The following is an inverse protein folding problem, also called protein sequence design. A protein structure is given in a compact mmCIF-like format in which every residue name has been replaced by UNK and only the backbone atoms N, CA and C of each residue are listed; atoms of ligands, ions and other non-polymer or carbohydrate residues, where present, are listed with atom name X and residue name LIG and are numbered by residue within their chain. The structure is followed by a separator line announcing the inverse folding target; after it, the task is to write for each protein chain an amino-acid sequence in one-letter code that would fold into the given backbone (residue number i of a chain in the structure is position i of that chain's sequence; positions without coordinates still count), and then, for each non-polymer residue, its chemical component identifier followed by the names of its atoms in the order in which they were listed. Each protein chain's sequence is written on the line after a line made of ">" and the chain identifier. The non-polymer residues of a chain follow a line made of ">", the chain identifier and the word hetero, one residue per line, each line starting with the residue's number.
data_IF_393207840216
#
_entry.id   IF_393207840216
#
_cell.length_a   1.000
_cell.length_b   1.000
_cell.length_c   1.000
_cell.angle_alpha   90.00
_cell.angle_beta   90.00
_cell.angle_gamma   90.00
#
_symmetry.space_group_name_H-M   'P 1'
#
loop_
_entity.id
_entity.type
_entity.pdbx_description
1 polymer ?
#
# COMPACT_ATOMS: atom_id res chain seq x y z
N UNK A 1 -62.14 16.22 -20.22
CA UNK A 1 -61.18 16.49 -19.78
C UNK A 1 -60.73 15.26 -18.98
N UNK A 2 -59.78 14.94 -19.22
CA UNK A 2 -59.42 13.69 -18.09
C UNK A 2 -58.27 14.25 -17.66
N UNK A 3 -59.03 14.45 -16.34
CA UNK A 3 -57.85 14.23 -15.06
C UNK A 3 -56.69 13.18 -14.44
N UNK A 4 -55.36 13.48 -15.24
CA UNK A 4 -54.31 12.16 -14.37
C UNK A 4 -54.07 12.39 -13.51
N UNK A 5 -54.65 11.81 -12.50
CA UNK A 5 -54.22 11.06 -11.12
C UNK A 5 -52.73 11.13 -10.76
N UNK A 6 -51.75 11.95 -10.61
CA UNK A 6 -50.39 11.59 -10.42
C UNK A 6 -50.15 10.93 -9.43
N UNK A 7 -50.33 9.71 -9.13
CA UNK A 7 -49.93 8.27 -7.85
C UNK A 7 -48.55 8.75 -7.64
N UNK A 8 -48.72 9.69 -6.05
CA UNK A 8 -47.26 10.32 -5.71
C UNK A 8 -46.89 8.25 -5.25
N UNK A 9 -45.36 8.36 -4.82
CA UNK A 9 -45.16 6.94 -4.70
C UNK A 9 -45.15 6.71 -3.38
N UNK A 10 -45.49 5.36 -2.83
CA UNK A 10 -45.62 5.17 -1.14
C UNK A 10 -43.86 5.41 0.03
N UNK A 11 -44.37 6.60 0.79
CA UNK A 11 -43.09 6.95 1.57
C UNK A 11 -41.86 6.21 2.11
N UNK A 12 -42.41 4.99 2.12
CA UNK A 12 -41.24 3.45 2.17
C UNK A 12 -40.40 3.25 0.82
N UNK A 13 -41.14 3.25 -0.63
CA UNK A 13 -40.44 3.44 -1.54
C UNK A 13 -39.30 4.54 -2.02
N UNK A 14 -40.07 6.06 -1.41
CA UNK A 14 -39.08 7.06 -1.62
C UNK A 14 -37.99 7.09 -1.14
N UNK A 15 -37.98 6.59 0.75
CA UNK A 15 -36.91 6.52 1.60
C UNK A 15 -36.42 5.31 0.87
N UNK A 16 -36.95 3.97 0.57
CA UNK A 16 -35.60 2.88 0.12
C UNK A 16 -34.70 3.10 -0.99
N UNK A 17 -35.06 3.92 -1.90
CA UNK A 17 -34.48 4.74 -2.92
C UNK A 17 -33.49 5.53 -2.73
N UNK A 18 -33.79 6.74 -1.99
CA UNK A 18 -33.02 8.03 -1.49
C UNK A 18 -31.91 7.03 -0.64
N UNK A 19 -32.33 6.47 -0.01
CA UNK A 19 -30.73 5.37 0.75
C UNK A 19 -29.81 4.65 -0.06
N UNK A 20 -30.63 3.79 -0.64
CA UNK A 20 -29.91 2.90 -2.15
C UNK A 20 -29.10 4.44 -2.91
N UNK A 21 -29.76 5.45 -3.67
CA UNK A 21 -29.05 6.43 -4.12
C UNK A 21 -27.68 7.23 -3.49
N UNK A 22 -28.19 7.31 -2.26
CA UNK A 22 -27.03 7.11 -1.13
C UNK A 22 -26.06 6.37 -1.26
N UNK A 23 -26.16 5.32 -1.09
CA UNK A 23 -24.98 3.95 -0.99
C UNK A 23 -24.72 3.77 -2.18
N UNK A 24 -25.36 3.87 -3.29
CA UNK A 24 -24.38 3.68 -4.56
C UNK A 24 -23.35 4.96 -4.76
N UNK A 25 -23.67 6.34 -4.25
CA UNK A 25 -23.39 7.84 -4.43
C UNK A 25 -21.57 6.92 -3.83
N UNK A 26 -21.51 6.25 -2.33
CA UNK A 26 -20.64 6.19 -1.82
C UNK A 26 -19.98 4.67 -2.55
N UNK A 27 -20.55 4.18 -3.06
CA UNK A 27 -19.71 2.65 -3.85
C UNK A 27 -19.42 3.54 -4.86
N UNK A 28 -19.23 4.44 -5.59
CA UNK A 28 -18.98 5.12 -7.43
C UNK A 28 -17.73 6.32 -6.70
N UNK A 29 -18.10 7.07 -5.36
CA UNK A 29 -16.83 7.50 -4.43
C UNK A 29 -15.61 6.49 -3.97
N UNK A 30 -15.68 5.57 -4.10
CA UNK A 30 -14.42 4.52 -3.61
C UNK A 30 -13.44 4.63 -4.24
N UNK A 31 -12.73 5.30 -3.68
CA UNK A 31 -10.99 5.82 -4.09
C UNK A 31 -10.60 3.88 -4.35
N UNK A 32 -10.03 3.70 -5.84
CA UNK A 32 -9.38 2.74 -6.06
C UNK A 32 -7.89 2.39 -5.22
N UNK A 33 -7.92 1.24 -5.07
CA UNK A 33 -7.02 0.47 -3.84
C UNK A 33 -5.46 0.78 -4.41
N UNK A 34 -4.68 1.17 -3.60
CA UNK A 34 -3.35 1.65 -3.83
C UNK A 34 -2.37 0.41 -3.09
N UNK A 35 -0.76 -0.06 -3.65
CA UNK A 35 0.12 -0.32 -3.23
C UNK A 35 1.56 -0.38 -3.24
N UNK A 36 1.94 -0.06 -2.34
CA UNK A 36 3.65 0.51 -2.38
C UNK A 36 4.86 -0.51 -2.44
N UNK A 37 5.45 -0.37 -3.24
CA UNK A 37 6.94 -1.14 -3.57
C UNK A 37 7.77 -0.18 -2.60
N UNK A 38 8.84 -0.70 -1.86
CA UNK A 38 10.06 -0.22 -0.71
C UNK A 38 10.95 -0.53 -1.52
N UNK A 39 11.95 -0.06 -1.78
CA UNK A 39 13.44 0.21 -2.15
C UNK A 39 14.27 0.61 -1.04
N UNK A 40 15.55 -0.33 -0.58
CA UNK A 40 16.83 1.14 -0.32
C UNK A 40 18.05 0.12 -0.33
N UNK A 41 18.08 0.29 -1.09
CA UNK A 41 19.85 0.14 -0.83
C UNK A 41 21.00 -0.05 0.24
N UNK A 42 20.68 0.25 0.86
CA UNK A 42 21.49 1.12 2.25
C UNK A 42 21.64 0.22 2.82
N UNK A 43 22.90 -0.65 3.14
CA UNK A 43 22.78 -1.56 3.86
C UNK A 43 22.72 -1.15 5.44
N UNK A 44 24.09 -0.08 5.63
CA UNK A 44 24.13 0.41 6.46
C UNK A 44 23.43 1.42 7.81
N UNK A 45 21.98 1.93 6.61
CA UNK A 45 20.67 2.25 7.54
C UNK A 45 19.56 0.93 7.80
N UNK A 46 19.56 0.44 6.64
CA UNK A 46 19.07 -1.27 7.34
C UNK A 46 19.76 -1.96 9.01
N UNK A 47 21.12 -2.51 8.52
CA UNK A 47 21.44 -2.00 9.78
C UNK A 47 21.77 -1.50 11.22
N UNK A 48 21.54 -0.17 11.27
CA UNK A 48 21.87 0.74 12.48
C UNK A 48 20.10 0.98 12.84
N UNK A 49 19.43 0.65 11.74
CA UNK A 49 18.28 0.41 12.56
C UNK A 49 17.75 -0.88 13.30
N UNK A 50 18.18 -2.59 12.85
CA UNK A 50 18.23 -3.55 13.65
C UNK A 50 19.22 -3.26 14.63
N UNK A 51 20.29 -2.54 14.97
CA UNK A 51 21.30 -2.44 15.93
C UNK A 51 20.48 -1.61 17.04
N UNK A 52 19.86 -0.33 16.52
CA UNK A 52 19.31 0.58 17.78
C UNK A 52 18.00 -0.08 18.20
N UNK A 53 17.08 -1.36 17.38
CA UNK A 53 15.76 -1.74 17.95
C UNK A 53 16.80 -2.91 19.17
N UNK A 54 17.77 -3.60 18.60
CA UNK A 54 18.19 -4.49 19.80
C UNK A 54 18.64 -3.59 21.18
N UNK A 55 19.37 -2.72 20.97
CA UNK A 55 20.01 -1.38 22.07
C UNK A 55 18.08 -1.33 23.03
N UNK A 56 17.09 -0.85 21.99
CA UNK A 56 16.17 -0.45 22.83
C UNK A 56 15.44 -1.42 23.67
N UNK A 57 15.44 -2.95 23.00
CA UNK A 57 14.72 -4.00 23.86
C UNK A 57 16.02 -4.33 25.22
N UNK A 58 17.47 -4.31 24.91
CA UNK A 58 18.07 -4.64 25.99
C UNK A 58 18.30 -3.39 27.15
N UNK A 59 18.07 -2.06 26.82
CA UNK A 59 17.62 -1.06 27.81
C UNK A 59 16.34 -1.44 28.46
N UNK A 60 14.83 -1.85 27.39
CA UNK A 60 13.71 -2.22 28.16
C UNK A 60 14.09 -2.92 29.26
N UNK A 61 14.65 -4.24 28.74
CA UNK A 61 14.76 -5.71 29.74
C UNK A 61 15.49 -5.20 30.96
N UNK A 62 16.25 -4.53 30.93
CA UNK A 62 17.29 -4.05 31.88
C UNK A 62 16.09 -2.86 32.96
N UNK A 63 15.67 -2.03 32.66
CA UNK A 63 14.84 -1.13 32.97
C UNK A 63 13.56 -1.95 33.79
N UNK A 64 13.16 -3.03 33.10
CA UNK A 64 12.00 -4.20 33.60
C UNK A 64 12.60 -5.21 34.76
N UNK A 65 13.63 -5.57 34.76
CA UNK A 65 14.38 -5.95 35.88
C UNK A 65 14.56 -5.12 36.93
N UNK A 66 14.68 -3.72 36.74
CA UNK A 66 15.69 -2.82 37.97
C UNK A 66 13.98 -2.43 38.48
N UNK A 67 12.96 -2.44 37.97
CA UNK A 67 11.51 -2.05 38.33
C UNK A 67 10.90 -3.33 39.19
N UNK A 68 11.75 -4.38 39.28
CA UNK A 68 10.60 -5.12 40.01
C UNK A 68 11.63 -5.20 41.25
N UNK A 69 13.41 -5.18 40.85
CA UNK A 69 14.08 -4.77 42.31
C UNK A 69 13.46 -4.08 43.43
N UNK A 70 13.07 -2.48 42.72
CA UNK A 70 12.65 -1.40 43.13
C UNK A 70 11.07 -1.88 43.86
N UNK A 71 10.37 -2.69 43.69
CA UNK A 71 9.22 -2.75 43.98
C UNK A 71 8.14 -2.28 43.49
N UNK A 72 8.16 -1.80 42.18
CA UNK A 72 7.45 -0.51 41.48
C UNK A 72 6.11 -2.05 41.25
N UNK A 73 5.09 -1.33 41.55
CA UNK A 73 3.59 -2.45 41.11
C UNK A 73 3.75 -2.46 39.61
N UNK A 74 3.05 -3.99 39.43
CA UNK A 74 3.01 -4.37 38.27
C UNK A 74 2.11 -3.55 37.21
N UNK A 75 1.31 -2.81 37.60
CA UNK A 75 0.21 -1.95 36.45
C UNK A 75 1.49 -0.58 35.93
N UNK A 76 2.34 -0.34 36.99
CA UNK A 76 2.89 1.06 36.88
C UNK A 76 4.40 0.37 36.25
N UNK A 77 4.61 -0.78 36.39
CA UNK A 77 6.25 -1.22 35.68
C UNK A 77 6.32 -0.55 34.11
N UNK A 78 5.11 -0.82 33.47
CA UNK A 78 5.38 -0.02 31.62
C UNK A 78 5.90 0.82 31.08
N UNK A 79 4.93 1.88 31.95
CA UNK A 79 5.18 3.56 32.76
C UNK A 79 6.42 3.70 33.17
N UNK A 80 6.99 3.35 34.15
CA UNK A 80 8.42 3.32 35.01
C UNK A 80 9.24 2.77 33.85
N UNK A 81 9.10 1.75 32.88
CA UNK A 81 10.06 1.33 31.94
C UNK A 81 10.44 2.45 31.10
N UNK A 82 9.55 3.46 30.31
CA UNK A 82 9.65 4.05 29.53
C UNK A 82 10.02 5.43 29.76
N UNK A 83 9.82 5.94 30.97
CA UNK A 83 10.41 6.88 31.88
C UNK A 83 11.50 6.83 32.13
N UNK A 84 12.71 5.29 32.20
CA UNK A 84 13.53 5.09 31.88
C UNK A 84 14.56 6.14 31.14
N UNK A 85 15.69 7.28 31.69
CA UNK A 85 16.89 7.81 30.74
C UNK A 85 17.40 6.94 29.62
N UNK A 86 17.68 5.94 29.71
CA UNK A 86 18.29 4.80 28.75
C UNK A 86 17.49 4.54 27.95
N UNK A 87 16.17 4.02 27.97
CA UNK A 87 15.43 3.49 27.62
C UNK A 87 14.84 4.76 26.55
N UNK A 88 14.93 6.19 26.99
CA UNK A 88 14.55 7.15 26.53
C UNK A 88 15.66 7.66 25.36
N UNK A 89 16.48 7.45 25.38
CA UNK A 89 18.01 7.48 24.60
C UNK A 89 17.88 6.55 23.90
N UNK A 90 18.10 5.40 23.97
CA UNK A 90 17.89 4.52 22.85
C UNK A 90 16.54 4.27 22.35
N UNK A 91 15.13 4.76 22.43
CA UNK A 91 14.03 5.25 21.25
C UNK A 91 14.49 5.99 20.46
N UNK A 92 15.22 7.83 20.84
CA UNK A 92 15.32 8.43 20.29
C UNK A 92 16.52 7.74 18.92
N UNK A 93 17.62 7.13 19.74
CA UNK A 93 18.45 6.44 18.65
C UNK A 93 17.45 5.78 17.62
N UNK A 94 16.33 4.96 17.59
CA UNK A 94 15.81 4.06 17.07
C UNK A 94 15.08 4.92 15.93
N UNK A 95 14.71 5.74 16.00
CA UNK A 95 13.53 6.72 15.74
C UNK A 95 14.57 7.43 14.67
N UNK A 96 15.16 7.88 15.09
CA UNK A 96 16.62 8.55 14.18
C UNK A 96 17.00 7.89 13.20
N UNK A 97 17.64 6.47 13.53
CA UNK A 97 17.83 5.65 12.62
C UNK A 97 16.43 5.05 11.26
N UNK A 98 15.65 5.09 12.19
CA UNK A 98 14.23 4.38 11.01
C UNK A 98 13.95 5.81 10.03
N UNK A 99 14.07 7.18 10.30
CA UNK A 99 14.28 8.33 9.69
C UNK A 99 15.40 8.17 8.69
N UNK A 100 16.32 7.70 9.08
CA UNK A 100 17.34 7.61 8.09
C UNK A 100 17.47 6.98 6.60
N UNK A 101 16.46 5.35 7.51
CA UNK A 101 15.92 4.46 6.53
C UNK A 101 15.01 4.65 5.46
N UNK A 102 14.09 5.66 6.21
CA UNK A 102 12.96 6.27 5.09
C UNK A 102 13.27 7.12 4.54
N UNK A 103 14.27 7.99 4.56
CA UNK A 103 14.95 9.18 3.37
C UNK A 103 15.77 8.26 2.89
N UNK A 104 16.87 7.21 2.65
CA UNK A 104 16.99 6.19 2.04
C UNK A 104 16.58 5.55 1.07
N UNK A 105 14.93 5.69 1.69
CA UNK A 105 14.00 4.45 0.75
C UNK A 105 13.55 5.17 -0.32
N UNK A 106 13.59 4.51 -1.57
CA UNK A 106 12.56 4.66 -2.31
C UNK A 106 11.09 4.37 -2.46
N UNK A 107 9.97 4.71 -2.45
CA UNK A 107 8.81 4.48 -2.38
C UNK A 107 8.05 4.76 -3.83
N UNK A 108 7.73 3.53 -4.76
CA UNK A 108 6.78 3.50 -5.83
C UNK A 108 5.55 3.11 -5.37
N UNK A 109 4.39 4.11 -5.71
CA UNK A 109 3.49 3.51 -5.37
C UNK A 109 2.62 3.42 -6.54
N UNK A 110 1.52 2.24 -6.49
CA UNK A 110 0.74 2.02 -7.52
C UNK A 110 -0.66 1.78 -7.44
N UNK A 111 -1.71 2.51 -8.03
CA UNK A 111 -3.06 2.34 -7.78
C UNK A 111 -3.74 1.10 -8.99
N UNK A 112 -4.79 0.47 -8.49
CA UNK A 112 -5.55 -0.43 -9.39
C UNK A 112 -6.40 0.16 -10.44
N UNK A 113 -6.49 -0.18 -11.82
CA UNK A 113 -7.15 0.27 -12.63
C UNK A 113 -8.59 -0.08 -12.72
N UNK A 114 -9.23 1.21 -13.24
CA UNK A 114 -10.95 0.70 -13.12
C UNK A 114 -10.49 -0.74 -14.33
N UNK A 115 -11.55 -1.32 -13.97
CA UNK A 115 -12.29 -2.54 -15.12
C UNK A 115 -11.52 -2.28 -16.64
N UNK A 116 -12.50 -1.49 -16.93
CA UNK A 116 -12.45 -1.38 -18.60
C UNK A 116 -10.98 -0.51 -18.92
N UNK A 117 -10.04 -0.04 -18.48
CA UNK A 117 -8.98 0.34 -19.02
C UNK A 117 -7.77 -1.08 -18.09
N UNK A 118 -8.03 -2.02 -17.61
CA UNK A 118 -7.33 -3.18 -17.06
C UNK A 118 -7.37 -4.12 -18.44
N UNK A 119 -8.70 -4.61 -18.82
CA UNK A 119 -9.41 -5.33 -20.16
C UNK A 119 -9.19 -4.75 -21.35
N UNK A 120 -8.36 -3.04 -21.53
CA UNK A 120 -7.94 -2.66 -22.52
C UNK A 120 -6.61 -2.95 -22.20
N UNK A 121 -5.70 -2.60 -21.49
CA UNK A 121 -4.15 -3.36 -21.70
C UNK A 121 -4.39 -4.43 -22.02
N UNK A 122 -4.87 -5.84 -21.52
CA UNK A 122 -5.33 -6.75 -22.02
C UNK A 122 -5.24 -7.06 -23.45
N UNK A 123 -6.07 -6.08 -24.16
CA UNK A 123 -6.31 -6.21 -25.22
C UNK A 123 -5.08 -5.90 -26.15
N UNK A 124 -4.48 -5.00 -25.78
CA UNK A 124 -3.74 -4.11 -26.61
C UNK A 124 -2.34 -5.39 -26.11
N UNK A 125 -1.73 -6.34 -25.57
CA UNK A 125 -0.98 -6.99 -25.32
C UNK A 125 -0.85 -8.39 -24.90
N UNK A 126 -1.93 -8.89 -26.15
CA UNK A 126 -2.46 -10.27 -26.58
C UNK A 126 -1.15 -11.38 -25.98
N UNK A 127 -1.36 -12.32 -25.48
CA UNK A 127 0.08 -13.42 -25.77
C UNK A 127 0.17 -13.81 -27.25
N UNK A 128 1.81 -14.18 -27.67
CA UNK A 128 1.73 -14.75 -28.82
C UNK A 128 0.78 -16.47 -29.04
N UNK A 129 0.94 -16.87 -29.80
CA UNK A 129 0.27 -18.19 -30.09
C UNK A 129 1.63 -18.98 -29.22
N UNK A 130 2.69 -18.93 -29.29
CA UNK A 130 3.45 -20.17 -28.15
C UNK A 130 3.04 -19.66 -26.80
N UNK A 131 2.36 -18.75 -26.23
CA UNK A 131 2.20 -17.94 -24.83
C UNK A 131 1.15 -18.40 -24.27
N UNK A 132 -0.27 -18.35 -25.75
CA UNK A 132 -1.30 -18.85 -25.55
C UNK A 132 -1.41 -20.39 -25.23
N UNK A 133 -0.74 -21.10 -25.95
CA UNK A 133 -0.55 -22.65 -25.77
C UNK A 133 0.11 -23.24 -24.59
N UNK A 134 1.02 -22.25 -23.57
CA UNK A 134 1.24 -22.50 -22.07
C UNK A 134 0.14 -21.84 -21.38
N UNK A 135 -1.16 -21.34 -21.85
CA UNK A 135 -2.12 -20.23 -21.02
C UNK A 135 -2.04 -19.15 -20.53
N UNK A 136 -1.00 -18.59 -20.83
CA UNK A 136 -0.76 -17.43 -20.69
C UNK A 136 -1.96 -16.21 -21.46
N UNK A 137 -2.05 -15.44 -20.15
CA UNK A 137 -3.60 -14.40 -20.75
C UNK A 137 -2.70 -13.42 -21.29
N UNK A 138 -1.84 -12.72 -21.22
CA UNK A 138 -1.13 -11.56 -21.81
C UNK A 138 0.25 -11.89 -22.67
N UNK A 139 0.71 -10.86 -23.10
CA UNK A 139 2.29 -11.16 -23.55
C UNK A 139 3.24 -10.75 -22.65
N UNK A 140 4.05 -11.75 -21.95
CA UNK A 140 4.92 -11.91 -21.05
C UNK A 140 6.25 -10.88 -21.31
N UNK A 141 6.45 -10.83 -22.51
CA UNK A 141 7.47 -9.48 -23.38
C UNK A 141 6.99 -7.64 -23.06
N UNK A 142 5.76 -7.60 -23.04
CA UNK A 142 5.58 -6.51 -23.70
C UNK A 142 4.11 -5.88 -22.33
N UNK A 143 3.70 -6.56 -21.96
CA UNK A 143 2.56 -6.40 -21.28
C UNK A 143 3.12 -5.90 -19.59
N UNK A 144 4.20 -6.38 -18.92
CA UNK A 144 5.11 -5.92 -17.68
C UNK A 144 5.30 -4.16 -17.31
N UNK A 145 5.72 -3.81 -18.61
CA UNK A 145 6.19 -2.45 -18.64
C UNK A 145 4.88 -1.77 -18.80
N UNK A 146 3.82 -2.46 -19.64
CA UNK A 146 3.04 -1.42 -20.23
C UNK A 146 1.99 -1.23 -18.78
N UNK A 147 1.89 -2.19 -18.09
CA UNK A 147 0.75 -2.27 -16.75
C UNK A 147 1.80 -1.45 -15.61
N UNK A 148 2.87 -1.37 -15.37
CA UNK A 148 3.96 -0.90 -14.13
C UNK A 148 3.45 0.44 -14.56
N UNK A 149 3.23 0.80 -15.66
CA UNK A 149 3.28 2.76 -16.02
C UNK A 149 1.88 2.67 -15.91
N UNK A 150 0.94 1.84 -16.46
CA UNK A 150 -0.58 2.12 -16.31
C UNK A 150 -0.85 2.42 -14.89
N UNK A 151 -0.11 1.95 -14.06
CA UNK A 151 -0.64 1.93 -12.79
C UNK A 151 0.08 2.55 -11.81
N UNK A 152 1.56 3.27 -12.46
CA UNK A 152 2.35 4.10 -11.25
C UNK A 152 1.46 5.52 -10.72
N UNK A 153 1.33 6.14 -9.67
CA UNK A 153 1.01 7.18 -8.93
C UNK A 153 2.12 7.68 -8.38
N UNK A 154 2.74 8.67 -8.77
CA UNK A 154 3.50 9.80 -8.18
C UNK A 154 2.90 10.83 -8.29
N UNK A 155 3.62 11.56 -7.18
CA UNK A 155 2.54 12.69 -5.99
C UNK A 155 3.78 13.59 -5.75
N UNK A 156 3.84 15.09 -5.94
CA UNK A 156 4.44 15.96 -5.95
C UNK A 156 4.93 16.01 -3.91
N UNK A 157 5.83 17.04 -3.50
CA UNK A 157 5.71 17.58 -2.26
C UNK A 157 4.13 18.23 -1.69
N UNK A 158 3.57 18.70 -2.26
CA UNK A 158 2.29 19.27 -2.22
C UNK A 158 1.32 18.05 -2.20
N UNK A 159 1.44 16.72 -2.52
CA UNK A 159 0.57 15.97 -2.51
C UNK A 159 0.05 15.37 -3.76
N UNK A 160 -0.22 16.80 -4.83
CA UNK A 160 -0.62 16.49 -5.92
C UNK A 160 0.21 15.38 -7.03
N UNK A 161 -0.97 14.89 -7.60
CA UNK A 161 -0.92 13.98 -8.98
C UNK A 161 0.06 14.86 -9.85
N UNK A 162 1.31 14.04 -10.64
CA UNK A 162 2.07 14.41 -11.34
C UNK A 162 2.61 12.71 -12.37
N UNK A 163 2.42 13.38 -14.11
CA UNK A 163 3.14 12.05 -14.32
C UNK A 163 3.79 11.24 -14.14
N UNK A 164 3.44 9.89 -13.59
CA UNK A 164 4.10 9.35 -13.64
C UNK A 164 5.01 7.72 -14.62
N UNK A 165 5.89 6.94 -14.27
CA UNK A 165 6.50 6.66 -15.02
C UNK A 165 6.06 6.19 -16.17
N UNK A 166 6.80 6.57 -17.20
CA UNK A 166 6.61 5.80 -18.72
C UNK A 166 6.20 4.52 -19.09
N UNK A 167 6.59 3.96 -20.09
CA UNK A 167 6.61 2.23 -20.15
C UNK A 167 7.67 2.12 -20.71
N UNK A 168 8.48 2.98 -21.16
CA UNK A 168 10.11 2.87 -21.64
C UNK A 168 10.79 2.82 -20.24
N UNK A 169 10.64 4.16 -19.50
CA UNK A 169 10.97 3.77 -18.30
C UNK A 169 10.77 2.40 -17.53
N UNK A 170 9.63 2.12 -17.39
CA UNK A 170 8.85 0.82 -16.64
C UNK A 170 10.22 -0.28 -17.17
N UNK A 171 10.10 -0.14 -18.73
CA UNK A 171 10.67 -1.81 -19.55
C UNK A 171 12.25 -1.45 -18.71
N UNK A 172 12.67 0.05 -19.35
CA UNK A 172 14.32 0.09 -18.69
C UNK A 172 14.97 -0.56 -16.99
N UNK A 173 13.97 -0.21 -16.46
CA UNK A 173 13.69 -0.91 -15.34
C UNK A 173 14.09 -2.22 -15.35
N UNK A 174 13.14 -3.07 -15.66
CA UNK A 174 12.91 -4.69 -15.49
C UNK A 174 14.14 -4.73 -16.39
N UNK A 175 14.62 -4.54 -17.51
CA UNK A 175 15.69 -4.65 -17.94
C UNK A 175 17.37 -4.84 -17.29
N UNK A 176 17.19 -3.73 -16.80
CA UNK A 176 18.08 -3.14 -15.80
C UNK A 176 18.36 -3.62 -14.12
N UNK A 177 17.09 -4.47 -13.59
CA UNK A 177 17.24 -4.69 -12.30
C UNK A 177 17.34 -6.27 -12.25
N UNK A 178 17.95 -6.71 -10.86
CA UNK A 178 18.04 -8.19 -10.69
C UNK A 178 16.18 -9.00 -10.85
N UNK A 179 16.36 -9.83 -11.42
CA UNK A 179 15.06 -10.48 -11.36
C UNK A 179 13.99 -10.68 -10.39
N UNK A 180 14.86 -10.82 -9.15
CA UNK A 180 13.70 -10.88 -8.49
C UNK A 180 12.95 -9.13 -7.79
N UNK A 181 14.09 -8.41 -8.30
CA UNK A 181 13.68 -7.25 -8.09
C UNK A 181 12.70 -6.60 -9.27
N UNK A 182 12.94 -7.19 -10.60
CA UNK A 182 11.97 -7.03 -11.72
C UNK A 182 10.88 -7.52 -11.03
N UNK A 183 11.28 -8.82 -11.05
CA UNK A 183 9.35 -9.41 -10.63
C UNK A 183 8.53 -8.92 -9.19
N UNK A 184 9.36 -8.35 -8.19
CA UNK A 184 8.81 -7.54 -7.38
C UNK A 184 8.22 -6.16 -8.20
N UNK A 185 8.58 -5.46 -8.78
CA UNK A 185 8.28 -4.35 -9.18
C UNK A 185 6.76 -4.86 -10.26
N UNK A 186 6.91 -5.92 -11.04
CA UNK A 186 5.44 -6.26 -12.00
C UNK A 186 4.61 -7.20 -10.83
N UNK A 187 4.98 -7.38 -9.56
CA UNK A 187 3.56 -8.42 -9.36
C UNK A 187 3.23 -7.29 -8.16
N UNK A 188 3.76 -6.21 -7.79
CA UNK A 188 3.65 -4.68 -6.64
C UNK A 188 1.91 -4.10 -7.99
N UNK A 189 2.73 -3.88 -8.83
CA UNK A 189 1.50 -3.66 -10.51
C UNK A 189 0.20 -4.34 -10.36
N UNK A 190 0.93 -5.74 -10.22
CA UNK A 190 -0.49 -6.92 -11.13
C UNK A 190 -1.46 -7.10 -9.81
N UNK A 191 -0.72 -6.93 -8.35
CA UNK A 191 -1.34 -7.57 -7.48
C UNK A 191 -2.53 -6.46 -7.09
N UNK A 192 -2.48 -5.15 -7.31
CA UNK A 192 -2.97 -4.31 -6.62
C UNK A 192 -4.20 -4.43 -7.67
N UNK A 193 -4.48 -4.48 -8.41
CA UNK A 193 -5.64 -5.19 -9.56
C UNK A 193 -6.17 -6.04 -9.37
N UNK A 194 -5.31 -7.41 -8.80
CA UNK A 194 -5.83 -8.70 -8.48
C UNK A 194 -6.66 -8.90 -6.90
N UNK A 195 -5.97 -8.33 -6.18
CA UNK A 195 -6.46 -8.23 -4.74
C UNK A 195 -7.59 -8.00 -4.12
N UNK A 196 -8.23 -8.79 -3.62
CA UNK A 196 -9.60 -8.06 -3.25
C UNK A 196 -9.20 -7.24 -1.91
N UNK A 197 -9.42 -6.00 -1.45
CA UNK A 197 -9.39 -5.28 -0.34
C UNK A 197 -10.51 -6.26 0.60
N UNK A 198 -10.08 -7.51 1.38
CA UNK A 198 -11.17 -8.14 2.03
C UNK A 198 -11.11 -7.04 3.33
N UNK A 199 -11.81 -6.13 3.50
CA UNK A 199 -12.10 -5.33 4.64
C UNK A 199 -12.91 -5.83 5.81
N UNK A 200 -12.51 -6.88 6.16
CA UNK A 200 -12.83 -7.62 6.92
C UNK A 200 -12.87 -6.89 8.58
N UNK A 201 -13.94 -6.15 8.47
CA UNK A 201 -14.39 -5.51 9.44
C UNK A 201 -14.45 -6.82 10.44
N UNK A 202 -13.91 -6.81 11.59
CA UNK A 202 -14.27 -7.54 12.86
C UNK A 202 -15.59 -7.22 13.57
N UNK A 203 -16.42 -7.72 12.53
CA UNK A 203 -17.87 -7.58 13.35
C UNK A 203 -17.68 -7.95 15.27
#
# INVERSE_FOLDING_TARGET
>A
MTTTATTQPPAAAVARDAHWSAKMARLKARKLPERSLRLCDDDEAKKNVTDAALELAKARTAARAESVEQGIAEDAREEWTVAQPDVATAQLRLDAAERALDDATVVLTFRALPRPAWEQLLRDHPPTEAQADQGMEYNVETYPAALIAACHVERDESGGEVPGMSEQEAQELLDAWPDSEAKALFTCALLVNQTLRADLGKG
#
